data_IF_846566832042
#
_entry.id   IF_846566832042
#
_cell.length_a   1.000
_cell.length_b   1.000
_cell.length_c   1.000
_cell.angle_alpha   90.00
_cell.angle_beta   90.00
_cell.angle_gamma   90.00
#
_symmetry.space_group_name_H-M   'P 1'
#
loop_
_entity.id
_entity.type
_entity.pdbx_description
1 polymer ?
#
# COMPACT_ATOMS: atom_id res chain seq x y z
N UNK A 1 10.78 -11.43 18.15
CA UNK A 1 11.35 -10.74 16.80
C UNK A 1 10.54 -10.50 16.36
N UNK A 2 10.25 -9.13 15.82
CA UNK A 2 8.97 -8.57 15.17
C UNK A 2 9.16 -8.40 14.07
N UNK A 3 8.02 -9.61 13.33
CA UNK A 3 7.98 -9.68 11.88
C UNK A 3 7.77 -8.41 10.84
N UNK A 4 7.55 -7.46 11.59
CA UNK A 4 7.52 -5.81 10.76
C UNK A 4 8.73 -5.45 11.11
N UNK A 5 9.64 -5.78 11.09
CA UNK A 5 11.36 -5.16 11.92
C UNK A 5 11.96 -4.73 9.87
N UNK A 6 11.54 -5.55 9.45
CA UNK A 6 12.07 -5.91 8.17
C UNK A 6 11.17 -5.01 6.98
N UNK A 7 9.88 -4.62 7.01
CA UNK A 7 8.98 -4.34 6.58
C UNK A 7 8.15 -3.00 6.46
N UNK A 8 8.27 -2.47 5.23
CA UNK A 8 7.57 -1.08 5.26
C UNK A 8 6.18 -1.13 5.29
N UNK A 9 5.17 0.07 5.30
CA UNK A 9 3.93 0.51 4.62
C UNK A 9 4.19 0.96 3.32
N UNK A 10 3.98 0.51 2.39
CA UNK A 10 3.65 1.31 0.94
C UNK A 10 2.31 1.56 0.69
N UNK A 11 2.27 2.87 0.33
CA UNK A 11 0.70 3.17 -0.49
C UNK A 11 0.52 3.52 -1.50
N UNK A 12 -0.15 3.14 -2.22
CA UNK A 12 -0.08 2.63 -3.57
C UNK A 12 -1.48 3.24 -4.34
N UNK A 13 -1.56 4.16 -5.43
CA UNK A 13 -2.10 4.57 -5.80
C UNK A 13 -2.13 3.85 -7.13
N UNK A 14 -3.63 3.42 -7.98
CA UNK A 14 -3.82 2.31 -8.99
C UNK A 14 -5.06 3.07 -9.75
N UNK A 15 -4.99 2.79 -11.11
CA UNK A 15 -6.23 2.98 -11.55
C UNK A 15 -6.07 4.41 -11.62
N UNK A 16 -5.24 5.60 -11.77
CA UNK A 16 -5.40 7.19 -11.82
C UNK A 16 -6.36 7.08 -13.16
N UNK A 17 -7.61 8.12 -12.71
CA UNK A 17 -8.51 8.28 -13.77
C UNK A 17 -8.82 9.77 -13.32
N UNK A 18 -8.19 11.23 -14.92
CA UNK A 18 -8.01 12.59 -14.68
C UNK A 18 -9.63 13.20 -13.36
N UNK A 19 -10.40 12.27 -14.08
CA UNK A 19 -11.92 12.49 -13.62
C UNK A 19 -12.41 12.15 -12.41
N UNK A 20 -12.12 11.04 -12.01
CA UNK A 20 -12.09 10.19 -10.46
C UNK A 20 -11.25 10.99 -9.27
N UNK A 21 -12.22 11.84 -8.61
CA UNK A 21 -11.40 12.45 -7.39
C UNK A 21 -11.46 11.71 -6.39
N UNK A 22 -11.58 9.94 -5.86
CA UNK A 22 -11.88 9.18 -4.95
C UNK A 22 -11.02 8.26 -5.72
N UNK A 23 -9.40 8.71 -5.58
CA UNK A 23 -8.58 7.48 -6.01
C UNK A 23 -8.32 6.77 -4.83
N UNK A 24 -8.49 5.14 -5.00
CA UNK A 24 -8.21 3.98 -4.29
C UNK A 24 -6.64 4.27 -3.92
N UNK A 25 -6.07 4.03 -2.62
CA UNK A 25 -4.99 3.76 -2.33
C UNK A 25 -5.20 2.43 -1.67
N UNK A 26 -4.30 1.56 -2.18
CA UNK A 26 -3.92 -0.02 -1.60
C UNK A 26 -2.79 0.43 -0.59
N UNK A 27 -2.63 -0.49 0.69
CA UNK A 27 -1.50 -0.51 1.22
C UNK A 27 -0.93 -1.76 1.51
N UNK A 28 0.46 -1.43 0.95
CA UNK A 28 1.05 -3.14 0.53
C UNK A 28 2.51 -2.83 1.77
N UNK A 29 2.14 -4.20 2.29
CA UNK A 29 3.91 -4.14 3.59
C UNK A 29 4.61 -5.27 2.49
N UNK A 30 5.92 -4.67 2.40
CA UNK A 30 6.98 -5.21 1.91
C UNK A 30 8.15 -4.54 2.28
N UNK A 31 9.07 -5.06 2.42
CA UNK A 31 10.72 -4.86 2.34
C UNK A 31 10.91 -3.60 1.74
N UNK A 32 10.81 -3.35 0.44
CA UNK A 32 10.90 -2.46 -0.37
C UNK A 32 10.10 -2.19 -1.43
N UNK A 33 10.12 -0.86 -2.21
CA UNK A 33 9.34 -0.04 -2.86
C UNK A 33 8.96 -1.41 -4.44
N UNK A 34 10.18 -2.04 -4.45
CA UNK A 34 9.83 -2.89 -5.67
C UNK A 34 9.40 -4.34 -5.11
N UNK A 35 9.55 -4.86 -4.44
CA UNK A 35 8.74 -5.80 -3.69
C UNK A 35 7.05 -5.67 -3.13
N UNK A 36 6.78 -4.67 -2.69
CA UNK A 36 5.60 -3.64 -2.78
C UNK A 36 5.17 -3.55 -4.07
N UNK A 37 5.50 -3.17 -4.90
CA UNK A 37 4.90 -3.11 -6.15
C UNK A 37 4.37 -4.54 -6.32
N UNK A 38 6.00 -5.58 -6.69
CA UNK A 38 5.48 -7.02 -6.87
C UNK A 38 4.35 -7.94 -6.28
N UNK A 39 4.11 -7.15 -4.80
CA UNK A 39 2.80 -7.73 -4.65
C UNK A 39 1.72 -7.76 -4.84
N UNK A 40 2.08 -5.90 -5.23
CA UNK A 40 0.36 -5.77 -6.05
C UNK A 40 0.23 -6.30 -7.03
N UNK A 41 1.03 -6.16 -7.94
CA UNK A 41 0.84 -6.79 -9.60
C UNK A 41 0.64 -8.19 -9.09
N UNK A 42 0.99 -9.12 -8.13
CA UNK A 42 0.69 -10.32 -8.27
C UNK A 42 -1.24 -10.30 -7.63
N UNK A 43 -1.45 -9.55 -7.06
CA UNK A 43 -2.86 -9.39 -6.14
C UNK A 43 -3.79 -9.35 -7.13
N UNK A 44 -3.58 -7.83 -7.26
CA UNK A 44 -4.40 -6.99 -8.15
C UNK A 44 -3.55 -6.98 -9.48
N UNK A 45 -3.66 -8.43 -10.62
CA UNK A 45 -3.31 -7.95 -11.76
C UNK A 45 -4.05 -7.12 -12.90
N UNK A 46 -5.65 -6.28 -13.04
CA UNK A 46 -5.76 -5.61 -13.96
C UNK A 46 -5.51 -4.41 -13.49
N UNK A 47 -4.93 -3.93 -12.61
CA UNK A 47 -5.00 -2.44 -12.41
C UNK A 47 -2.96 -1.98 -12.29
N UNK A 48 -2.98 -0.55 -12.97
CA UNK A 48 -2.19 0.02 -13.36
C UNK A 48 -1.58 0.62 -12.31
N UNK A 49 0.03 0.68 -11.88
CA UNK A 49 0.05 1.34 -10.87
C UNK A 49 0.59 2.77 -11.16
N UNK A 50 0.07 3.42 -10.56
CA UNK A 50 0.23 5.27 -10.57
C UNK A 50 1.20 5.73 -9.62
N UNK A 51 1.51 5.52 -8.64
CA UNK A 51 2.12 5.92 -7.77
C UNK A 51 2.24 5.28 -6.60
N UNK A 52 3.51 5.37 -5.81
CA UNK A 52 4.14 3.86 -4.81
C UNK A 52 4.64 4.56 -3.77
N UNK A 53 4.36 5.30 -2.36
CA UNK A 53 5.11 5.85 -1.78
C UNK A 53 5.41 4.95 -0.37
N UNK A 54 6.63 5.30 0.44
CA UNK A 54 6.56 4.59 1.38
C UNK A 54 5.95 5.70 2.63
N UNK A 55 5.18 4.93 3.59
CA UNK A 55 4.72 5.28 4.41
C UNK A 55 6.09 5.48 5.53
N UNK A 56 6.24 6.78 6.12
CA UNK A 56 7.20 6.45 7.39
C UNK A 56 6.84 6.98 8.77
N UNK A 57 5.56 7.63 9.12
CA UNK A 57 4.89 7.89 10.36
C UNK A 57 4.33 6.82 11.09
N UNK A 58 5.29 6.92 12.10
CA UNK A 58 4.89 5.21 12.31
C UNK A 58 3.23 5.42 13.22
N UNK A 59 3.03 6.88 13.55
CA UNK A 59 1.39 7.17 14.50
C UNK A 59 0.28 6.93 12.97
N UNK A 60 0.89 6.91 11.67
CA UNK A 60 0.13 7.10 10.35
C UNK A 60 -0.01 5.13 10.07
N UNK A 61 1.13 4.68 10.09
CA UNK A 61 1.26 3.00 10.17
C UNK A 61 0.44 2.32 11.03
N UNK A 62 0.57 2.77 12.37
CA UNK A 62 -0.18 2.08 13.08
C UNK A 62 -2.32 2.60 12.91
N UNK A 63 -2.30 3.73 13.20
CA UNK A 63 -3.49 3.71 12.85
C UNK A 63 -4.50 2.94 11.49
N UNK A 64 -3.71 2.28 10.24
CA UNK A 64 -3.86 1.74 9.13
C UNK A 64 -4.10 1.14 9.57
N UNK A 65 -3.13 0.31 10.51
CA UNK A 65 -2.81 -1.57 10.97
C UNK A 65 -3.87 -1.46 12.02
N UNK A 66 -4.50 -0.52 12.64
CA UNK A 66 -5.13 -0.92 13.83
C UNK A 66 -6.75 -0.86 13.27
N UNK A 67 -7.03 -0.25 11.67
CA UNK A 67 -8.36 -0.07 11.15
C UNK A 67 -8.41 -0.44 9.64
N UNK A 68 -8.17 -2.35 10.12
CA UNK A 68 -8.05 -2.59 8.54
C UNK A 68 -9.46 -2.50 7.65
N UNK A 69 -10.16 -2.68 8.66
CA UNK A 69 -11.51 -2.49 7.58
C UNK A 69 -11.76 -1.32 7.05
N UNK A 70 -11.12 -0.44 7.52
CA UNK A 70 -11.49 0.95 6.71
C UNK A 70 -10.23 1.17 5.18
N UNK A 71 -9.14 0.07 5.32
CA UNK A 71 -8.55 0.00 4.07
C UNK A 71 -8.10 -0.99 3.10
N UNK A 72 -7.81 -1.18 1.89
CA UNK A 72 -7.29 -2.11 1.72
C UNK A 72 -6.30 -2.58 1.96
N UNK A 73 -5.49 -3.36 2.53
CA UNK A 73 -4.19 -3.63 2.69
C UNK A 73 -3.79 -5.29 2.04
N UNK A 74 -2.73 -5.00 1.79
CA UNK A 74 -2.20 -6.21 0.83
C UNK A 74 -1.15 -6.68 2.35
N UNK A 75 -0.83 -7.83 2.67
CA UNK A 75 0.31 -8.51 3.63
C UNK A 75 1.21 -9.34 2.40
#
# INVERSE_FOLDING_TARGET
MAKYEDQCLFAITADYRPDNENKPIYYVLAPNRRKAKTKFKETITWLKIYDCIRIRQENKIQDIMEHPEKHIIIK
#
